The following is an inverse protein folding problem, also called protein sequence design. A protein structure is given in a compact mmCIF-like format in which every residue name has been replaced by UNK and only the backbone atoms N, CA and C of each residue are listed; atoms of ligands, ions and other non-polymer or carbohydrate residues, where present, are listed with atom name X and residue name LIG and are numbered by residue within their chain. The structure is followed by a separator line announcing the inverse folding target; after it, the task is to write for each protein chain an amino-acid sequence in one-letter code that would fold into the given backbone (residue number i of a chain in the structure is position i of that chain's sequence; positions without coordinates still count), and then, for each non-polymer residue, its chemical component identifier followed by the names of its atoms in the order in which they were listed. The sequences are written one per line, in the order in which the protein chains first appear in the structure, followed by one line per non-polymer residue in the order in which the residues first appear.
data_IF_408378210903
#
_entry.id   IF_408378210903
#
_cell.length_a   1.000
_cell.length_b   1.000
_cell.length_c   1.000
_cell.angle_alpha   90.00
_cell.angle_beta   90.00
_cell.angle_gamma   90.00
#
_symmetry.space_group_name_H-M   'P 1'
#
loop_
_entity.id
_entity.type
_entity.pdbx_description
1 polymer ?
#
# COMPACT_ATOMS: atom_id res chain seq x y z
N UNK A 1 10.88 16.49 -5.97
CA UNK A 1 9.59 16.13 -6.16
C UNK A 1 9.15 15.54 -7.56
N UNK A 2 8.39 14.78 -7.58
CA UNK A 2 7.94 13.85 -8.56
C UNK A 2 7.02 14.76 -9.61
N UNK A 3 7.79 14.59 -11.03
CA UNK A 3 7.16 15.11 -12.23
C UNK A 3 5.79 14.36 -12.03
N UNK A 4 4.75 15.30 -12.93
CA UNK A 4 3.38 14.96 -13.49
C UNK A 4 3.52 13.64 -14.35
N UNK A 5 4.50 13.66 -15.10
CA UNK A 5 4.64 12.51 -15.99
C UNK A 5 5.48 11.29 -15.17
N UNK A 6 5.95 11.34 -14.32
CA UNK A 6 6.37 10.05 -13.46
C UNK A 6 4.88 9.90 -12.54
N UNK A 7 3.82 10.58 -12.14
CA UNK A 7 3.03 10.51 -11.07
C UNK A 7 2.10 9.56 -12.32
N UNK A 8 1.97 9.88 -13.14
CA UNK A 8 0.97 9.28 -14.15
C UNK A 8 1.42 8.15 -14.68
N UNK A 9 2.65 7.35 -14.71
CA UNK A 9 3.41 6.58 -15.06
C UNK A 9 3.45 5.27 -14.03
N UNK A 10 3.75 5.70 -12.32
CA UNK A 10 3.21 5.24 -11.86
C UNK A 10 2.48 4.32 -11.32
N UNK A 11 1.04 5.68 -11.43
CA UNK A 11 -0.56 5.35 -11.65
C UNK A 11 -0.84 3.88 -12.61
N UNK A 12 -0.32 4.43 -13.51
CA UNK A 12 -0.10 3.31 -15.11
C UNK A 12 0.01 1.97 -14.39
N UNK A 13 1.30 1.97 -13.99
CA UNK A 13 1.52 0.57 -13.23
C UNK A 13 1.00 0.06 -12.60
N UNK A 14 0.72 0.91 -11.30
CA UNK A 14 -0.01 0.18 -10.11
C UNK A 14 -1.27 -0.01 -10.48
N UNK A 15 -1.90 0.20 -11.95
CA UNK A 15 -3.21 0.12 -12.25
C UNK A 15 -3.23 -1.35 -12.96
N UNK A 16 -2.26 -1.49 -13.54
CA UNK A 16 -2.07 -2.99 -14.06
C UNK A 16 -2.22 -4.07 -13.01
N UNK A 17 -1.41 -3.87 -11.99
CA UNK A 17 -0.86 -4.73 -10.53
C UNK A 17 -2.31 -5.22 -10.46
N UNK A 18 -3.16 -4.21 -9.84
CA UNK A 18 -4.36 -3.85 -9.51
C UNK A 18 -5.16 -4.75 -9.82
N UNK A 19 -5.69 -4.58 -11.58
CA UNK A 19 -6.64 -5.60 -11.94
C UNK A 19 -5.90 -6.69 -12.21
N UNK A 20 -4.78 -6.93 -12.22
CA UNK A 20 -4.22 -8.43 -12.41
C UNK A 20 -4.63 -9.66 -10.97
N UNK A 21 -4.61 -8.24 -9.51
CA UNK A 21 -4.81 -9.07 -8.70
C UNK A 21 -5.80 -9.43 -8.20
N UNK A 22 -7.11 -8.44 -8.58
CA UNK A 22 -8.42 -8.30 -7.89
C UNK A 22 -9.52 -9.17 -9.20
N UNK A 23 -8.77 -9.66 -10.26
CA UNK A 23 -9.51 -10.20 -11.22
C UNK A 23 -10.18 -11.55 -10.92
N UNK A 24 -9.68 -12.61 -10.08
CA UNK A 24 -10.53 -13.65 -9.63
C UNK A 24 -11.41 -13.23 -8.48
N UNK A 25 -11.84 -11.81 -8.08
CA UNK A 25 -12.62 -11.74 -7.38
C UNK A 25 -13.88 -11.44 -8.16
N UNK A 26 -14.20 -11.37 -9.56
CA UNK A 26 -15.28 -11.27 -10.28
C UNK A 26 -15.70 -12.87 -10.32
N UNK A 27 -15.27 -14.17 -10.26
CA UNK A 27 -15.72 -15.40 -10.71
C UNK A 27 -17.01 -15.69 -9.91
N UNK A 28 -17.67 -16.72 -9.85
CA UNK A 28 -18.48 -17.15 -9.91
C UNK A 28 -17.91 -18.00 -8.55
N UNK A 29 -17.12 -18.76 -8.10
CA UNK A 29 -16.13 -19.34 -7.09
C UNK A 29 -15.44 -18.07 -6.43
N UNK A 30 -15.25 -17.11 -6.15
CA UNK A 30 -14.38 -15.81 -6.01
C UNK A 30 -13.15 -16.46 -5.34
N UNK A 31 -11.72 -15.89 -5.48
CA UNK A 31 -10.66 -16.17 -4.77
C UNK A 31 -10.62 -15.66 -3.40
N UNK A 32 -10.40 -16.50 -2.37
CA UNK A 32 -10.49 -16.19 -1.08
C UNK A 32 -9.14 -15.06 -0.98
N UNK A 33 -9.03 -14.23 0.86
CA UNK A 33 -8.21 -13.21 1.09
C UNK A 33 -6.78 -13.78 1.19
N UNK A 34 -6.60 -15.02 1.59
CA UNK A 34 -5.44 -15.51 1.59
C UNK A 34 -4.90 -15.65 0.09
N UNK A 35 -5.22 -16.50 -0.79
CA UNK A 35 -5.26 -16.55 -2.03
C UNK A 35 -4.84 -15.22 -3.00
N UNK A 36 -5.75 -14.37 -2.75
CA UNK A 36 -5.35 -12.76 -3.35
C UNK A 36 -4.06 -12.63 -2.56
N UNK A 37 -3.74 -12.32 -1.30
CA UNK A 37 -2.40 -12.28 -0.79
C UNK A 37 -1.49 -12.77 -1.65
N UNK A 38 -1.40 -13.60 -1.60
CA UNK A 38 -0.42 -14.75 -2.13
C UNK A 38 0.11 -14.58 -3.42
N UNK A 39 -1.62 -13.92 -4.53
CA UNK A 39 -1.03 -13.58 -5.87
C UNK A 39 -0.90 -12.22 -5.58
N UNK A 40 -0.36 -11.45 -4.51
CA UNK A 40 -0.10 -9.79 -4.71
C UNK A 40 1.61 -10.72 -4.37
N UNK A 41 1.83 -11.60 -4.02
CA UNK A 41 3.05 -11.97 -4.11
C UNK A 41 3.64 -12.28 -4.86
N UNK A 42 3.10 -12.90 -5.94
CA UNK A 42 3.28 -13.90 -6.79
C UNK A 42 3.35 -12.57 -8.17
N UNK A 43 2.43 -11.80 -8.38
CA UNK A 43 2.76 -10.76 -9.17
C UNK A 43 3.81 -9.79 -8.98
N UNK A 44 4.07 -9.77 -7.66
CA UNK A 44 5.34 -8.67 -7.26
C UNK A 44 6.69 -9.68 -7.76
N UNK A 45 6.93 -10.61 -7.90
CA UNK A 45 7.72 -11.26 -7.74
C UNK A 45 8.34 -11.66 -9.47
N UNK A 46 6.88 -11.72 -9.82
CA UNK A 46 6.91 -12.18 -11.43
C UNK A 46 6.16 -10.52 -12.41
N UNK A 47 7.28 -9.74 -12.15
CA UNK A 47 6.30 -8.52 -13.17
C UNK A 47 5.51 -8.83 -14.53
N UNK A 48 6.38 -9.60 -15.14
CA UNK A 48 6.43 -9.60 -16.29
C UNK A 48 4.47 -10.23 -16.86
N UNK A 49 4.25 -10.98 -15.64
CA UNK A 49 3.09 -11.74 -16.28
C UNK A 49 1.53 -10.85 -15.80
N UNK A 50 1.93 -9.51 -15.36
CA UNK A 50 0.72 -8.46 -15.72
C UNK A 50 1.24 -7.32 -16.26
N UNK A 51 2.53 -6.94 -16.68
CA UNK A 51 2.89 -6.11 -17.03
C UNK A 51 2.59 -5.83 -18.56
N UNK A 52 2.21 -7.37 -19.41
CA UNK A 52 1.96 -6.87 -20.16
C UNK A 52 0.34 -6.28 -20.93
N UNK A 53 -0.78 -6.06 -19.24
CA UNK A 53 -1.47 -5.53 -19.26
C UNK A 53 -1.27 -3.59 -18.98
N UNK A 54 -0.60 -3.27 -18.64
CA UNK A 54 0.07 -1.98 -18.78
C UNK A 54 -0.27 -1.45 -20.03
N UNK A 55 -1.27 -0.78 -20.46
CA UNK A 55 -0.99 -0.22 -21.87
C UNK A 55 -0.39 0.87 -22.14
N UNK A 56 0.75 0.48 -22.93
CA UNK A 56 1.95 1.50 -22.64
C UNK A 56 1.80 2.21 -24.42
N UNK A 57 0.49 2.82 -24.27
CA UNK A 57 0.28 4.52 -25.13
C UNK A 57 1.64 4.90 -25.17
N UNK A 58 2.34 5.40 -23.46
CA UNK A 58 3.31 5.98 -23.39
C UNK A 58 4.47 5.13 -23.17
N UNK A 59 4.88 4.85 -24.32
CA UNK A 59 6.67 4.44 -23.99
C UNK A 59 7.41 5.64 -23.10
N UNK A 60 7.96 5.13 -22.05
CA UNK A 60 8.82 5.65 -21.31
C UNK A 60 9.65 6.47 -22.36
N UNK A 61 9.39 8.09 -21.89
CA UNK A 61 9.79 9.14 -23.35
C UNK A 61 11.46 8.79 -23.31
N UNK A 62 12.23 8.55 -23.58
CA UNK A 62 13.69 8.45 -23.48
C UNK A 62 14.21 10.31 -23.47
N UNK A 63 13.52 10.77 -23.12
CA UNK A 63 13.52 12.32 -22.52
C UNK A 63 14.97 12.45 -21.64
N UNK A 64 15.90 12.59 -22.09
CA UNK A 64 17.31 12.92 -21.06
C UNK A 64 17.64 13.99 -20.15
N UNK A 65 16.23 14.34 -19.93
CA UNK A 65 15.88 15.52 -18.60
C UNK A 65 15.10 15.35 -17.44
N UNK A 66 14.73 14.05 -17.88
CA UNK A 66 13.82 13.51 -16.37
C UNK A 66 13.83 12.26 -16.03
N UNK A 67 14.23 12.45 -14.39
CA UNK A 67 15.21 11.41 -13.96
C UNK A 67 14.63 9.80 -14.04
N UNK A 68 15.52 9.07 -13.99
CA UNK A 68 14.47 7.92 -14.38
C UNK A 68 14.01 7.17 -12.97
N UNK A 69 13.00 6.09 -12.73
CA UNK A 69 12.33 5.84 -11.53
C UNK A 69 12.20 4.15 -11.50
N UNK A 70 14.03 3.35 -11.00
CA UNK A 70 13.21 2.06 -10.76
C UNK A 70 12.66 1.74 -10.00
N UNK A 71 11.75 0.46 -9.69
CA UNK A 71 11.12 0.29 -8.92
C UNK A 71 11.46 -1.41 -8.49
N UNK A 72 12.18 -1.81 -7.18
CA UNK A 72 12.36 -2.73 -7.00
C UNK A 72 11.67 -3.29 -6.54
N UNK A 73 10.99 -4.29 -6.02
CA UNK A 73 9.64 -5.89 -4.95
C UNK A 73 10.69 -6.65 -4.80
N UNK A 74 10.81 -6.68 -3.40
CA UNK A 74 10.81 -8.11 -3.03
C UNK A 74 10.48 -8.34 -1.80
N UNK A 75 10.33 -9.83 -1.64
CA UNK A 75 9.42 -10.11 -1.15
C UNK A 75 10.50 -11.47 0.14
N UNK A 76 9.56 -11.36 1.41
CA UNK A 76 10.52 -12.39 2.40
C UNK A 76 9.30 -13.03 2.73
N UNK A 77 9.55 -14.43 2.15
CA UNK A 77 8.59 -15.24 3.40
C UNK A 77 9.13 -15.26 4.76
N UNK A 78 8.50 -15.60 5.68
CA UNK A 78 8.85 -15.55 7.01
C UNK A 78 8.64 -17.32 7.01
N UNK A 79 8.04 -18.21 6.66
CA UNK A 79 7.76 -19.40 7.05
C UNK A 79 6.24 -19.60 7.59
N UNK A 80 5.73 -18.76 7.56
CA UNK A 80 4.46 -18.44 8.46
C UNK A 80 3.18 -18.26 8.03
N UNK A 81 2.87 -18.59 6.88
CA UNK A 81 2.07 -18.25 6.06
C UNK A 81 0.95 -18.99 6.26
N UNK A 82 0.86 -19.95 7.00
CA UNK A 82 -0.31 -20.88 7.63
C UNK A 82 -1.20 -20.41 8.86
N UNK A 83 0.24 -19.87 9.67
CA UNK A 83 -0.43 -19.38 11.01
C UNK A 83 -1.29 -17.84 10.84
N UNK A 84 -1.95 -17.70 11.83
CA UNK A 84 -2.72 -17.04 12.20
C UNK A 84 -1.96 -15.56 12.54
N UNK A 85 -1.68 -14.42 11.94
CA UNK A 85 -0.73 -13.66 12.92
C UNK A 85 -1.85 -12.28 13.19
N UNK A 86 -1.57 -11.26 13.62
CA UNK A 86 -1.78 -10.09 13.57
C UNK A 86 -1.99 -9.52 12.28
N UNK A 87 -1.02 -9.54 11.99
CA UNK A 87 -1.23 -8.65 9.96
C UNK A 87 -0.88 -9.84 8.88
N UNK A 88 -1.83 -9.77 8.39
CA UNK A 88 -1.50 -10.51 6.71
C UNK A 88 0.14 -10.62 6.54
N UNK A 89 0.53 -9.02 5.95
CA UNK A 89 1.80 -9.17 5.30
C UNK A 89 2.20 -7.27 5.67
N UNK A 90 3.28 -7.40 6.10
CA UNK A 90 4.33 -6.33 6.17
C UNK A 90 4.79 -5.64 4.70
N UNK A 91 4.55 -4.00 4.94
CA UNK A 91 4.72 -3.22 3.56
C UNK A 91 5.86 -2.47 3.65
N UNK A 92 6.99 -2.55 3.32
CA UNK A 92 8.10 -1.23 3.38
C UNK A 92 8.42 -0.29 2.01
N UNK A 93 8.29 0.64 1.76
CA UNK A 93 8.46 1.89 0.92
C UNK A 93 9.14 2.42 1.48
N UNK A 94 10.68 2.41 0.32
CA UNK A 94 11.43 3.05 0.55
C UNK A 94 11.91 4.01 -0.99
N UNK A 95 12.22 5.40 -0.84
CA UNK A 95 12.31 5.72 -1.64
C UNK A 95 14.09 6.43 -1.73
N UNK A 96 14.78 6.23 -2.77
CA UNK A 96 16.16 6.42 -2.91
C UNK A 96 16.43 7.87 -4.07
N UNK A 97 16.86 8.58 -3.55
CA UNK A 97 16.70 10.06 -4.49
C UNK A 97 18.71 10.51 -4.65
N UNK A 98 19.23 9.71 -5.94
CA UNK A 98 20.15 9.61 -6.45
C UNK A 98 20.24 11.48 -6.55
N UNK A 99 19.77 11.94 -7.32
CA UNK A 99 19.47 12.73 -8.34
C UNK A 99 20.04 14.42 -7.32
N UNK A 100 19.32 13.89 -5.90
CA UNK A 100 20.02 15.10 -5.13
C UNK A 100 20.39 14.49 -3.77
N UNK A 101 21.51 13.26 -4.25
CA UNK A 101 22.39 12.83 -3.32
C UNK A 101 21.82 12.52 -1.51
N UNK A 102 20.66 11.98 -1.57
CA UNK A 102 19.73 12.23 -0.29
C UNK A 102 20.24 10.30 -0.04
N UNK A 103 20.02 10.29 1.27
CA UNK A 103 20.41 8.61 2.02
C UNK A 103 18.67 8.91 2.01
N UNK A 104 18.22 6.84 1.53
CA UNK A 104 17.32 6.44 1.61
C UNK A 104 15.98 6.96 2.79
N UNK A 105 14.61 7.16 2.49
CA UNK A 105 13.82 7.75 3.48
C UNK A 105 12.91 6.00 3.26
N UNK A 106 12.13 6.14 4.13
CA UNK A 106 11.69 4.18 4.54
C UNK A 106 10.48 4.55 5.05
N UNK A 107 9.47 3.95 4.78
CA UNK A 107 8.18 3.75 5.12
C UNK A 107 7.67 2.67 5.78
N UNK A 108 7.36 2.31 6.77
CA UNK A 108 6.96 0.98 7.21
C UNK A 108 5.60 0.15 7.61
N UNK A 109 4.63 -0.18 7.37
CA UNK A 109 3.46 -0.82 8.09
C UNK A 109 2.91 -2.05 8.20
N UNK A 110 2.23 -1.99 9.15
CA UNK A 110 1.98 -3.58 9.01
C UNK A 110 -0.04 -3.33 8.32
N UNK A 111 -0.12 -4.78 7.47
CA UNK A 111 -1.03 -4.58 6.75
C UNK A 111 -2.19 -5.75 7.03
N UNK A 112 -3.26 -5.75 7.29
CA UNK A 112 -4.24 -6.63 7.30
C UNK A 112 -5.16 -6.70 6.33
N UNK A 113 -5.27 -7.83 5.20
CA UNK A 113 -5.98 -7.71 4.07
C UNK A 113 -7.45 -8.30 4.66
N UNK A 114 -8.58 -7.50 3.60
CA UNK A 114 -10.29 -7.95 3.67
C UNK A 114 -10.48 -8.22 2.62
N UNK A 115 -11.24 -8.96 2.02
CA UNK A 115 -12.02 -9.61 0.89
C UNK A 115 -13.61 -8.58 1.18
N UNK A 116 -13.72 -8.22 0.17
CA UNK A 116 -15.49 -8.12 -0.15
C UNK A 116 -16.08 -9.15 -0.37
N UNK A 117 -17.16 -9.82 -0.19
CA UNK A 117 -18.19 -10.56 -0.11
C UNK A 117 -19.44 -9.75 0.00
N UNK A 118 -20.21 -10.85 -1.20
CA UNK A 118 -21.29 -10.41 -2.01
C UNK A 118 -22.01 -10.86 -0.84
N UNK A 119 -23.38 -10.55 -0.75
CA UNK A 119 -24.38 -10.54 0.25
C UNK A 119 -24.82 -12.12 -0.48
N UNK A 120 -24.80 -12.29 -2.04
CA UNK A 120 -26.09 -13.45 -1.98
C UNK A 120 -25.12 -14.45 -2.51
N UNK A 121 -23.92 -14.46 -2.48
CA UNK A 121 -22.75 -15.05 -3.14
C UNK A 121 -22.60 -14.94 -4.49
N UNK A 122 -23.35 -14.43 -5.54
CA UNK A 122 -22.88 -14.53 -7.00
C UNK A 122 -23.32 -12.61 -7.51
N UNK A 123 -22.34 -12.30 -8.10
CA UNK A 123 -22.81 -10.94 -8.97
C UNK A 123 -23.86 -10.52 -9.67
N UNK A 124 -24.20 -9.56 -9.45
CA UNK A 124 -23.84 -8.18 -9.11
C UNK A 124 -23.16 -8.05 -7.72
N UNK A 125 -22.38 -6.93 -7.33
CA UNK A 125 -22.08 -6.84 -6.32
C UNK A 125 -23.18 -5.13 -6.14
N UNK A 126 -23.33 -5.16 -4.75
CA UNK A 126 -24.13 -3.80 -4.69
C UNK A 126 -23.21 -3.56 -3.29
N UNK A 127 -24.02 -1.94 -2.91
CA UNK A 127 -23.26 -1.76 -1.81
C UNK A 127 -22.93 -1.77 -0.35
N UNK A 128 -24.29 -3.12 -0.02
CA UNK A 128 -24.27 -3.72 1.01
C UNK A 128 -23.34 -5.24 1.09
N UNK A 129 -22.73 -5.39 0.02
CA UNK A 129 -21.86 -6.30 0.26
C UNK A 129 -20.73 -6.12 1.40
N UNK A 130 -20.03 -6.80 1.85
CA UNK A 130 -19.35 -6.67 3.16
C UNK A 130 -18.00 -7.30 3.17
N UNK A 131 -16.96 -6.31 4.24
CA UNK A 131 -16.01 -7.12 4.20
C UNK A 131 -15.93 -8.23 5.35
N UNK A 132 -15.55 -9.04 5.18
CA UNK A 132 -15.72 -10.00 6.50
C UNK A 132 -14.53 -10.38 7.52
N UNK A 133 -14.06 -10.53 8.35
CA UNK A 133 -12.92 -10.68 8.93
C UNK A 133 -13.15 -12.51 9.53
N UNK A 134 -12.21 -13.05 9.21
CA UNK A 134 -12.05 -14.50 9.41
C UNK A 134 -12.61 -15.31 10.41
N UNK A 135 -12.00 -14.20 11.51
CA UNK A 135 -12.96 -14.58 13.16
C UNK A 135 -12.90 -12.93 13.76
N UNK A 136 -13.36 -13.01 15.23
CA UNK A 136 -13.30 -11.84 15.81
C UNK A 136 -12.14 -11.52 16.67
N UNK A 137 -10.96 -12.90 16.71
CA UNK A 137 -10.14 -12.08 16.90
C UNK A 137 -9.38 -11.53 16.50
N UNK A 138 -8.88 -11.94 15.18
CA UNK A 138 -8.45 -10.80 14.41
C UNK A 138 -8.58 -9.57 14.18
N UNK A 139 -10.20 -9.28 14.62
CA UNK A 139 -10.51 -8.07 14.51
C UNK A 139 -10.02 -7.03 15.75
N UNK A 140 -10.07 -7.45 16.92
CA UNK A 140 -9.76 -7.12 18.15
C UNK A 140 -7.75 -6.93 18.05
N UNK A 141 -7.37 -8.12 17.51
CA UNK A 141 -5.93 -7.81 17.73
C UNK A 141 -5.25 -6.56 16.61
N UNK A 142 -6.37 -6.22 16.01
CA UNK A 142 -5.57 -4.68 14.81
C UNK A 142 -5.93 -4.16 15.46
N UNK A 143 -6.87 -3.41 16.56
CA UNK A 143 -7.08 -2.58 17.47
C UNK A 143 -5.82 -2.25 18.97
N UNK A 144 -5.40 -3.29 18.83
CA UNK A 144 -4.64 -3.79 20.06
C UNK A 144 -2.95 -3.56 19.27
N UNK A 145 -3.01 -3.69 18.10
CA UNK A 145 -1.83 -3.45 17.28
C UNK A 145 -1.60 -1.71 17.18
N UNK A 146 -2.82 -0.86 16.96
CA UNK A 146 -2.59 0.44 16.77
C UNK A 146 -2.39 1.16 18.14
N UNK A 147 -3.21 0.74 19.14
CA UNK A 147 -3.18 1.12 20.18
C UNK A 147 -1.77 1.25 20.70
N UNK A 148 -0.75 0.46 20.57
CA UNK A 148 0.97 0.11 20.97
C UNK A 148 1.37 0.75 20.03
N UNK A 149 1.15 0.85 18.48
CA UNK A 149 2.03 0.62 17.37
C UNK A 149 1.69 2.66 16.87
N UNK A 150 0.36 2.99 16.87
CA UNK A 150 -0.06 4.27 16.42
C UNK A 150 -1.01 3.74 14.99
N UNK A 151 -2.02 4.46 14.80
CA UNK A 151 -3.04 4.63 13.68
C UNK A 151 -2.29 4.75 12.26
N UNK A 152 -1.36 5.21 12.31
CA UNK A 152 -0.04 5.73 11.22
C UNK A 152 0.70 4.16 10.75
N UNK A 153 0.58 3.19 11.50
CA UNK A 153 1.73 2.17 11.44
C UNK A 153 0.71 1.00 10.73
N UNK A 154 -0.52 0.27 11.48
CA UNK A 154 -1.26 -0.18 10.89
C UNK A 154 -2.85 0.04 9.99
N UNK A 155 -2.65 -0.64 8.97
CA UNK A 155 -3.38 -0.28 8.10
C UNK A 155 -4.26 -1.73 7.68
N UNK A 156 -5.30 -1.09 6.90
CA UNK A 156 -6.37 -2.14 6.07
C UNK A 156 -6.13 -2.43 4.73
N UNK A 157 -5.76 -3.17 3.95
CA UNK A 157 -6.06 -3.73 2.81
C UNK A 157 -7.41 -3.80 2.27
N UNK A 158 -8.01 -3.63 1.59
CA UNK A 158 -9.36 -3.99 1.56
C UNK A 158 -9.59 -4.40 -0.23
N UNK A 159 -9.96 -5.58 -0.62
CA UNK A 159 -9.80 -6.62 -1.56
C UNK A 159 -11.36 -6.59 -2.41
N UNK A 160 -11.65 -5.66 -2.94
CA UNK A 160 -12.81 -5.26 -3.66
C UNK A 160 -12.96 -5.94 -5.67
N UNK A 161 -13.60 -5.96 -5.68
CA UNK A 161 -13.65 -6.49 -7.50
C UNK A 161 -13.91 -5.12 -8.14
N UNK A 162 -13.60 -4.71 -9.01
CA UNK A 162 -14.04 -3.48 -9.83
C UNK A 162 -14.98 -2.78 -10.18
N UNK A 163 -15.40 -1.87 -10.11
CA UNK A 163 -16.91 -1.24 -10.32
C UNK A 163 -17.59 -1.73 -11.45
N UNK A 164 -16.88 -2.23 -12.44
CA UNK A 164 -17.75 -2.98 -13.68
C UNK A 164 -18.42 -4.35 -13.22
N UNK A 165 -18.24 -5.09 -11.80
CA UNK A 165 -19.08 -6.28 -11.77
C UNK A 165 -19.89 -5.87 -10.56
N UNK A 166 -20.16 -4.60 -10.28
CA UNK A 166 -21.17 -3.92 -9.58
C UNK A 166 -22.29 -3.62 -10.00
N UNK A 167 -23.53 -3.67 -9.50
CA UNK A 167 -25.45 -2.91 -10.08
C UNK A 167 -24.78 -1.56 -10.61
N UNK A 168 -25.94 -1.09 -11.69
CA UNK A 168 -25.28 0.07 -12.18
C UNK A 168 -25.51 1.59 -11.62
N UNK A 169 -26.73 1.03 -10.25
CA UNK A 169 -26.79 2.03 -9.37
C UNK A 169 -26.00 2.82 -8.09
N UNK A 170 -25.51 1.16 -8.10
CA UNK A 170 -23.92 1.02 -7.14
C UNK A 170 -23.10 1.74 -8.04
N UNK A 171 -22.27 1.50 -9.27
CA UNK A 171 -21.35 2.57 -9.70
C UNK A 171 -22.28 3.96 -9.78
N UNK A 172 -22.94 4.58 -10.14
CA UNK A 172 -23.60 6.12 -10.05
C UNK A 172 -23.33 6.25 -8.64
N UNK A 173 -23.56 5.89 -7.50
CA UNK A 173 -23.00 6.42 -6.39
C UNK A 173 -21.51 6.30 -5.97
N UNK A 174 -21.06 5.19 -6.25
CA UNK A 174 -19.68 5.14 -6.56
C UNK A 174 -18.99 5.91 -7.06
N UNK A 175 -19.44 6.38 -8.29
CA UNK A 175 -18.71 7.65 -9.38
C UNK A 175 -18.91 8.63 -8.22
N UNK A 176 -19.75 9.41 -8.21
CA UNK A 176 -20.02 10.58 -7.17
C UNK A 176 -19.56 10.60 -6.13
N UNK A 177 -19.55 9.97 -4.77
CA UNK A 177 -18.73 9.55 -4.07
C UNK A 177 -16.53 9.97 -3.81
N UNK A 178 -16.57 9.40 -5.38
CA UNK A 178 -15.18 9.11 -5.60
C UNK A 178 -14.90 10.69 -6.39
N UNK A 179 -15.65 11.07 -6.95
CA UNK A 179 -15.39 12.92 -7.46
C UNK A 179 -15.78 13.25 -6.36
N UNK A 180 -16.79 13.80 -5.41
CA UNK A 180 -16.84 14.68 -4.18
C UNK A 180 -15.42 14.96 -3.59
N UNK A 181 -15.15 13.39 -3.31
CA UNK A 181 -13.51 12.98 -2.69
C UNK A 181 -12.28 13.12 -3.54
N UNK A 182 -12.21 13.03 -4.60
CA UNK A 182 -11.30 13.43 -5.39
C UNK A 182 -10.40 14.75 -5.04
N UNK A 183 -8.96 14.36 -4.83
CA UNK A 183 -8.02 15.45 -4.33
C UNK A 183 -8.24 16.67 -3.14
N UNK A 184 -9.33 16.38 -2.04
CA UNK A 184 -9.45 16.94 -1.09
C UNK A 184 -8.29 16.87 0.12
N UNK A 185 -7.58 15.56 -0.12
CA UNK A 185 -6.74 15.99 0.53
C UNK A 185 -5.53 16.94 0.51
N UNK A 186 -5.43 16.32 -1.04
CA UNK A 186 -4.00 17.32 -1.56
C UNK A 186 -4.68 18.49 -2.74
N UNK A 187 -5.21 18.95 -2.07
CA UNK A 187 -5.55 20.68 -2.96
C UNK A 187 -4.76 21.45 -3.21
N UNK A 188 -4.32 21.66 -4.43
CA UNK A 188 -3.31 22.70 -5.13
C UNK A 188 -2.37 22.24 -5.01
N UNK A 189 -1.39 20.84 -4.96
CA UNK A 189 -0.42 20.11 -5.13
C UNK A 189 -0.74 19.83 -6.27
N UNK A 190 0.60 19.08 -7.36
CA UNK A 190 0.27 18.86 -8.55
C UNK A 190 -0.44 16.82 -7.94
N UNK A 191 0.44 16.60 -7.20
CA UNK A 191 -0.48 15.03 -6.96
C UNK A 191 -1.80 14.73 -6.70
N UNK A 192 -2.46 15.95 -6.09
CA UNK A 192 -3.72 16.32 -5.90
C UNK A 192 -4.37 16.50 -7.20
N UNK A 193 -4.21 17.20 -8.42
CA UNK A 193 -4.34 17.91 -9.36
C UNK A 193 -4.28 16.89 -10.17
N UNK A 194 -3.28 15.75 -10.19
CA UNK A 194 -3.07 14.60 -11.07
C UNK A 194 -4.34 13.31 -10.69
N UNK A 195 -4.03 13.58 -8.99
CA UNK A 195 -5.36 12.16 -8.86
C UNK A 195 -6.50 12.73 -9.03
N UNK A 196 -7.44 13.73 -8.97
CA UNK A 196 -8.62 14.47 -9.80
C UNK A 196 -8.84 14.44 -10.96
N UNK A 197 -7.53 14.51 -11.70
CA UNK A 197 -7.61 14.02 -13.23
C UNK A 197 -7.83 13.11 -13.47
N UNK A 198 -6.88 12.17 -13.06
CA UNK A 198 -7.43 10.56 -12.96
C UNK A 198 -8.74 10.47 -12.77
N UNK A 199 -9.58 10.63 -11.38
CA UNK A 199 -10.92 10.02 -10.64
C UNK A 199 -11.88 10.57 -11.90
N UNK A 200 -11.96 11.65 -12.09
CA UNK A 200 -12.60 12.77 -13.19
C UNK A 200 -12.29 12.03 -14.85
N UNK A 201 -11.47 11.47 -15.18
CA UNK A 201 -11.52 10.85 -16.51
C UNK A 201 -12.60 9.62 -16.05
N UNK A 202 -13.62 8.88 -17.00
CA UNK A 202 -14.67 8.19 -17.67
C UNK A 202 -13.71 6.87 -18.06
N UNK A 203 -12.55 7.44 -17.91
CA UNK A 203 -11.88 6.09 -18.76
C UNK A 203 -10.77 5.68 -17.96
N UNK A 204 -10.70 6.29 -16.83
CA UNK A 204 -9.31 6.34 -15.66
C UNK A 204 -9.78 5.26 -14.95
N UNK A 205 -8.60 4.55 -14.05
CA UNK A 205 -8.35 3.63 -13.74
C UNK A 205 -8.13 3.10 -11.87
N UNK A 206 -8.50 4.65 -11.97
CA UNK A 206 -8.07 4.78 -10.21
C UNK A 206 -9.66 4.89 -9.29
N UNK A 207 -10.59 5.01 -10.35
CA UNK A 207 -11.83 4.83 -9.66
C UNK A 207 -12.54 3.70 -9.63
N UNK A 208 -11.74 2.88 -10.19
CA UNK A 208 -12.17 1.30 -10.53
C UNK A 208 -11.26 0.33 -9.57
N UNK A 209 -10.57 0.58 -9.05
CA UNK A 209 -9.07 0.22 -8.16
C UNK A 209 -9.96 -0.91 -7.54
N UNK A 210 -9.47 -1.85 -7.54
CA UNK A 210 -9.89 -3.20 -6.43
C UNK A 210 -9.02 -3.55 -5.51
N UNK A 211 -7.97 -2.78 -5.38
CA UNK A 211 -7.15 -2.76 -4.09
C UNK A 211 -6.87 -1.35 -3.42
N UNK A 212 -7.72 -1.59 -2.31
CA UNK A 212 -7.81 -0.48 -1.58
C UNK A 212 -6.68 -0.27 -0.09
N UNK A 213 -6.39 0.74 0.17
CA UNK A 213 -5.20 0.38 1.64
C UNK A 213 -6.00 1.84 1.81
N UNK A 214 -6.57 1.76 3.57
CA UNK A 214 -7.03 2.43 4.51
C UNK A 214 -6.01 2.51 5.77
N UNK A 215 -6.15 3.77 6.60
CA UNK A 215 -6.24 3.45 8.27
C UNK A 215 -7.38 2.38 8.67
N UNK A 216 -6.59 1.63 10.17
CA UNK A 216 -7.76 0.75 10.86
C UNK A 216 -9.00 1.18 11.57
N UNK A 217 -8.66 2.43 11.57
CA UNK A 217 -9.29 4.00 12.22
C UNK A 217 -10.70 4.30 11.65
N UNK A 218 -11.46 3.61 10.40
CA UNK A 218 -12.96 3.63 9.92
C UNK A 218 -13.06 2.36 9.78
N UNK A 219 -14.42 1.66 10.66
CA UNK A 219 -14.66 0.23 10.33
C UNK A 219 -15.55 -0.01 8.88
N UNK A 220 -14.65 -0.46 7.99
CA UNK A 220 -14.96 -0.88 6.44
C UNK A 220 -15.48 -1.66 6.62
N UNK A 221 -16.81 -1.72 7.23
CA UNK A 221 -17.84 -3.30 7.02
C UNK A 221 -18.44 -3.52 5.91
N UNK A 222 -18.45 -2.70 4.75
CA UNK A 222 -19.54 -2.68 3.81
C UNK A 222 -18.61 -1.91 2.33
N UNK A 223 -18.99 -2.48 1.51
CA UNK A 223 -18.64 -1.27 0.11
C UNK A 223 -18.79 -0.09 0.07
N UNK A 224 -20.09 0.38 0.59
CA UNK A 224 -19.70 1.87 0.93
C UNK A 224 -19.45 2.40 1.83
N UNK A 225 -18.59 1.75 2.77
CA UNK A 225 -18.19 2.45 3.86
C UNK A 225 -16.54 2.76 3.25
N UNK A 226 -16.50 1.67 2.29
CA UNK A 226 -14.92 1.85 1.78
C UNK A 226 -15.06 3.32 0.28
N UNK A 227 -16.04 3.15 -0.21
CA UNK A 227 -16.32 4.12 -1.18
C UNK A 227 -16.52 5.87 -0.43
N UNK A 228 -17.54 5.66 0.75
CA UNK A 228 -17.51 6.93 0.98
C UNK A 228 -15.94 7.83 1.54
N UNK A 229 -15.16 6.94 2.35
CA UNK A 229 -13.45 7.16 2.54
C UNK A 229 -12.43 7.09 1.34
N UNK A 230 -13.27 6.81 0.17
CA UNK A 230 -12.17 6.55 -0.91
C UNK A 230 -11.72 7.95 -1.27
N UNK A 231 -10.34 8.23 -1.20
CA UNK A 231 -9.88 9.81 -1.83
C UNK A 231 -9.41 10.31 -0.78
N UNK A 232 -10.12 10.28 0.45
CA UNK A 232 -10.17 11.05 1.68
C UNK A 232 -9.35 10.28 3.18
N UNK A 233 -9.66 8.73 3.13
CA UNK A 233 -9.56 8.37 3.76
C UNK A 233 -8.50 6.67 3.66
N UNK A 234 -8.89 6.54 2.41
CA UNK A 234 -8.66 5.25 1.62
C UNK A 234 -8.15 5.77 0.13
N UNK A 235 -6.68 4.78 -0.37
CA UNK A 235 -6.65 5.05 -0.98
C UNK A 235 -6.51 4.09 -2.27
N UNK A 236 -6.35 3.87 -3.53
CA UNK A 236 -5.85 2.94 -4.41
C UNK A 236 -4.40 2.09 -4.11
N UNK A 237 -4.33 0.63 -3.99
CA UNK A 237 -2.52 0.90 -3.61
C UNK A 237 -1.95 1.64 -4.37
N UNK A 238 -1.70 1.90 -5.68
CA UNK A 238 -1.06 2.81 -6.91
C UNK A 238 -0.64 3.99 -5.58
N UNK A 239 -1.69 4.92 -6.23
CA UNK A 239 -2.09 5.92 -5.52
C UNK A 239 -1.59 5.98 -4.15
N UNK A 240 -1.67 5.46 -3.10
CA UNK A 240 -1.34 5.51 -1.75
C UNK A 240 0.36 5.02 -2.20
N UNK A 241 0.97 4.36 -2.59
CA UNK A 241 2.31 4.25 -3.20
C UNK A 241 2.88 5.50 -3.71
N UNK A 242 2.42 5.65 -4.37
CA UNK A 242 2.67 7.50 -5.19
C UNK A 242 2.34 8.57 -3.85
N UNK A 243 1.63 8.64 -3.43
CA UNK A 243 1.52 9.16 -2.04
C UNK A 243 2.54 9.15 -0.69
N UNK A 244 2.53 8.27 -0.43
CA UNK A 244 4.19 8.24 -0.07
C UNK A 244 5.22 8.29 -0.54
N UNK A 245 5.98 8.09 -1.62
CA UNK A 245 6.60 8.46 -2.42
C UNK A 245 6.68 10.50 -2.35
N UNK A 246 5.57 10.84 -2.97
CA UNK A 246 5.34 12.44 -2.55
C UNK A 246 6.27 13.17 -1.61
N UNK A 247 5.51 12.12 -0.01
CA UNK A 247 5.64 12.62 1.32
C UNK A 247 7.04 12.27 1.71
N UNK A 248 7.57 11.48 1.47
CA UNK A 248 9.12 11.03 1.43
C UNK A 248 10.13 11.91 0.67
N UNK A 249 9.76 12.31 -0.56
CA UNK A 249 10.50 12.96 -1.37
C UNK A 249 10.73 14.61 -0.63
N UNK A 250 9.65 14.94 0.23
CA UNK A 250 9.23 16.13 0.47
C UNK A 250 9.98 16.56 1.60
N UNK A 251 9.89 15.27 2.25
CA UNK A 251 10.11 15.06 4.34
C UNK A 251 11.92 15.68 4.36
N UNK A 252 12.63 15.25 3.36
CA UNK A 252 13.90 15.44 3.25
C UNK A 252 14.53 16.57 2.58
N UNK A 253 13.87 17.74 2.21
CA UNK A 253 13.77 19.36 1.83
C UNK A 253 13.57 20.02 2.98
N UNK A 254 14.06 19.67 4.15
CA UNK A 254 14.01 21.05 4.98
C UNK A 254 15.49 21.29 5.08
N UNK A 255 15.86 22.55 5.90
CA UNK A 255 17.51 23.16 5.87
C UNK A 255 18.18 22.18 6.29
N UNK A 256 19.45 21.13 5.60
CA UNK A 256 20.30 20.91 5.51
C UNK A 256 21.12 20.87 7.07
N UNK A 257 21.52 20.20 8.00
CA UNK A 257 22.60 20.09 8.78
C UNK A 257 23.19 18.76 8.64
N UNK A 258 24.30 18.70 7.74
CA UNK A 258 25.26 17.99 7.67
C UNK A 258 24.89 16.06 7.22
N UNK A 259 26.29 15.62 6.86
CA UNK A 259 25.60 14.10 6.86
C UNK A 259 25.87 13.57 7.80
N UNK A 260 24.67 13.53 8.55
CA UNK A 260 24.39 12.34 9.69
C UNK A 260 23.59 11.30 9.18
N UNK A 261 24.50 9.68 9.62
CA UNK A 261 23.97 8.56 9.05
C UNK A 261 22.74 8.38 8.98
N UNK A 262 21.97 7.84 8.21
CA UNK A 262 20.51 7.81 8.18
C UNK A 262 19.82 6.72 9.05
N UNK A 263 18.84 7.30 9.98
CA UNK A 263 18.22 6.58 10.77
C UNK A 263 16.93 6.74 9.88
N UNK A 264 16.51 5.59 9.91
CA UNK A 264 15.10 5.29 8.66
C UNK A 264 13.68 6.19 9.14
N UNK A 265 13.51 6.82 8.81
CA UNK A 265 12.49 8.16 9.06
C UNK A 265 10.89 7.37 8.50
N UNK A 266 10.54 6.88 9.39
CA UNK A 266 8.88 6.68 9.13
C UNK A 266 8.37 7.69 9.30
N UNK A 267 7.24 7.34 7.70
CA UNK A 267 6.62 9.24 7.67
C UNK A 267 5.47 8.71 7.80
N UNK A 268 4.46 9.28 8.53
CA UNK A 268 3.23 8.36 8.56
C UNK A 268 2.58 9.01 7.46
N UNK A 269 1.53 9.04 6.67
CA UNK A 269 0.71 8.99 6.07
C UNK A 269 -0.44 9.69 6.40
N UNK A 270 -0.07 11.16 5.98
CA UNK A 270 -1.00 12.27 7.05
C UNK A 270 -1.99 12.82 6.04
N UNK A 271 -3.14 12.65 6.45
CA UNK A 271 -4.24 13.61 6.34
C UNK A 271 -3.57 15.13 6.53
N UNK A 272 -3.77 16.44 5.16
CA UNK A 272 -3.45 17.20 5.38
C UNK A 272 -4.61 18.06 5.90
N UNK A 273 -4.93 18.32 6.65
CA UNK A 273 -6.41 19.21 7.28
C UNK A 273 -7.26 19.19 8.29
N UNK A 274 -6.33 18.51 9.54
CA UNK A 274 -6.32 18.73 10.73
C UNK A 274 -5.32 19.79 11.78
N UNK A 275 -5.48 20.39 12.07
CA UNK A 275 -4.73 21.65 12.79
C UNK A 275 -4.69 21.26 13.93
N UNK A 276 -5.20 20.03 14.77
CA UNK A 276 -5.05 19.66 16.48
C UNK A 276 -4.65 18.62 16.71
N UNK A 277 -4.18 18.05 16.03
CA UNK A 277 -2.85 16.79 16.65
C UNK A 277 -1.97 16.23 16.20
N UNK A 278 -1.68 17.18 14.59
CA UNK A 278 -0.41 17.54 14.11
C UNK A 278 0.61 17.78 15.10
N UNK A 279 0.94 17.75 16.44
CA UNK A 279 1.94 17.75 16.82
C UNK A 279 2.78 15.78 16.39
N UNK A 280 2.38 15.76 15.19
CA UNK A 280 3.34 14.87 14.29
C UNK A 280 4.48 14.31 15.63
N UNK A 281 4.58 13.43 16.21
CA UNK A 281 5.60 12.64 16.31
C UNK A 281 6.03 11.90 15.67
N UNK A 282 6.56 12.72 14.69
CA UNK A 282 7.82 12.80 13.71
C UNK A 282 9.29 12.42 14.13
N UNK A 283 8.93 13.07 15.49
CA UNK A 283 10.16 12.48 16.32
C UNK A 283 9.02 11.12 17.14
N UNK A 284 8.86 10.04 16.29
CA UNK A 284 8.80 8.81 17.04
C UNK A 284 10.38 9.21 17.53
N UNK A 285 10.43 8.15 18.14
CA UNK A 285 11.69 7.56 19.27
C UNK A 285 12.54 6.99 18.10
N UNK A 286 13.61 7.16 17.91
CA UNK A 286 14.33 6.15 17.14
C UNK A 286 14.38 4.29 17.08
N UNK A 287 13.68 4.19 18.41
CA UNK A 287 13.58 2.96 18.56
C UNK A 287 11.95 2.86 18.04
N UNK A 288 11.19 3.32 18.68
CA UNK A 288 9.76 2.89 17.97
C UNK A 288 9.57 2.83 16.04
N UNK A 289 10.59 3.64 15.53
CA UNK A 289 10.98 3.82 14.17
C UNK A 289 11.19 1.75 13.57
N UNK A 290 12.49 1.70 14.22
CA UNK A 290 13.43 0.30 14.28
C UNK A 290 12.48 -0.51 14.55
N UNK A 291 11.37 -0.46 15.65
CA UNK A 291 10.71 -1.67 16.51
C UNK A 291 9.71 -1.67 14.82
N UNK A 292 8.64 -0.57 14.71
CA UNK A 292 7.82 -0.90 13.26
C UNK A 292 8.77 -1.40 12.14
N UNK A 293 9.91 -1.06 11.28
CA UNK A 293 10.37 -1.36 10.27
C UNK A 293 11.12 -3.16 10.52
N UNK A 294 11.07 -3.32 12.04
CA UNK A 294 11.75 -4.92 12.33
C UNK A 294 10.38 -5.69 12.55
N UNK A 295 8.89 -5.06 12.58
CA UNK A 295 7.76 -5.88 12.34
C UNK A 295 7.29 -5.96 11.61
N UNK A 296 7.56 -4.59 10.53
CA UNK A 296 7.42 -5.03 9.14
C UNK A 296 8.28 -6.20 7.99
N UNK A 297 9.09 -5.55 8.68
CA UNK A 297 10.11 -6.96 8.03
C UNK A 297 10.05 -8.35 8.59
N UNK A 298 9.09 -8.59 9.68
CA UNK A 298 9.05 -9.59 10.52
C UNK A 298 9.66 -10.59 11.09
N UNK A 299 10.93 -9.54 11.38
CA UNK A 299 12.20 -9.68 12.26
C UNK A 299 11.00 -10.15 14.19
N UNK A 300 12.00 -11.46 14.60
CA UNK A 300 11.45 -11.70 15.93
C UNK A 300 11.87 -11.43 16.85
N UNK A 301 13.31 -10.41 17.15
CA UNK A 301 13.23 -9.47 18.56
C UNK A 301 12.59 -8.17 18.47
N UNK A 302 12.08 -7.52 16.78
CA UNK A 302 10.78 -6.86 16.72
C UNK A 302 9.34 -7.15 17.57
N UNK A 303 9.33 -8.52 16.95
CA UNK A 303 8.08 -9.22 17.75
C UNK A 303 7.90 -9.42 19.50
N UNK A 304 9.33 -10.01 19.84
CA UNK A 304 9.39 -10.07 21.11
C UNK A 304 9.33 -9.10 22.16
N UNK A 305 10.18 -7.36 21.56
CA UNK A 305 10.00 -6.36 21.95
C UNK A 305 8.88 -5.71 21.95
N UNK A 306 7.56 -5.81 21.18
CA UNK A 306 5.92 -5.41 21.07
C UNK A 306 5.48 -6.25 22.18
N UNK A 307 5.50 -7.63 21.85
CA UNK A 307 5.15 -8.51 22.69
C UNK A 307 5.20 -8.24 24.64
N UNK A 308 6.48 -7.50 24.51
CA UNK A 308 6.66 -7.46 26.29
C UNK A 308 6.28 -5.97 26.37
N UNK A 309 5.63 -5.23 25.24
CA UNK A 309 5.50 -3.83 25.51
C UNK A 309 4.04 -3.90 25.68
N UNK A 310 3.75 -4.84 24.97
CA UNK A 310 1.39 -5.19 24.89
C UNK A 310 1.48 -5.71 26.08
N UNK A 311 2.54 -6.78 26.90
CA UNK A 311 2.05 -7.24 27.89
C UNK A 311 1.08 -8.46 27.72
N UNK A 312 1.03 -8.82 26.17
CA UNK A 312 0.22 -10.05 26.02
C UNK A 312 0.78 -11.25 26.47
N UNK A 313 0.26 -12.23 26.34
CA UNK A 313 0.34 -13.82 26.80
C UNK A 313 0.59 -14.47 25.41
N UNK A 314 0.50 -13.68 24.03
CA UNK A 314 0.47 -14.50 23.34
C UNK A 314 1.98 -14.77 22.58
N UNK A 315 2.58 -15.96 21.93
CA UNK A 315 3.35 -16.04 20.96
C UNK A 315 3.95 -15.19 20.56
N UNK A 316 5.43 -14.24 20.99
CA UNK A 316 5.91 -13.31 19.61
C UNK A 316 5.92 -13.43 18.05
N UNK A 317 5.58 -14.87 17.73
CA UNK A 317 5.53 -15.16 16.31
C UNK A 317 4.28 -14.68 15.90
N UNK A 318 2.81 -14.30 16.74
CA UNK A 318 1.89 -13.79 16.11
C UNK A 318 2.19 -12.38 16.08
N UNK A 319 2.82 -11.45 16.41
CA UNK A 319 3.31 -10.15 16.01
C UNK A 319 4.08 -10.19 14.75
N UNK A 320 4.81 -11.30 14.29
CA UNK A 320 5.02 -11.01 12.79
C UNK A 320 3.88 -10.97 12.04
N UNK A 321 4.21 -10.41 10.18
CA UNK A 321 3.71 -10.78 9.29
C UNK A 321 3.45 -12.33 9.20
N UNK A 322 3.12 -12.53 8.09
CA UNK A 322 2.82 -13.80 7.25
C UNK A 322 3.95 -13.72 6.00
N UNK A 323 4.03 -12.92 5.43
CA UNK A 323 5.07 -12.36 4.37
C UNK A 323 5.69 -10.56 4.48
N UNK A 324 6.30 -10.41 3.63
CA UNK A 324 7.18 -9.13 3.75
C UNK A 324 6.97 -8.43 1.80
N UNK A 325 6.72 -7.57 1.95
CA UNK A 325 6.57 -6.55 0.56
C UNK A 325 7.83 -5.43 0.73
N UNK A 326 8.98 -5.35 0.48
CA UNK A 326 9.52 -4.05 0.51
C UNK A 326 9.29 -3.60 -1.15
N UNK A 327 8.78 -2.47 -1.17
CA UNK A 327 9.26 -1.59 -2.30
C UNK A 327 10.09 0.04 -2.32
N UNK A 328 11.10 -0.44 -3.02
CA UNK A 328 12.13 0.41 -3.43
C UNK A 328 11.77 1.49 -4.55
N UNK A 329 11.70 2.48 -4.84
CA UNK A 329 11.80 3.20 -5.87
C UNK A 329 13.27 4.23 -5.66
N UNK A 330 13.99 4.06 -6.53
CA UNK A 330 15.13 5.22 -7.01
C UNK A 330 15.02 5.63 -8.03
N UNK A 331 15.29 6.72 -7.08
CA UNK A 331 14.91 8.24 -8.91
C UNK A 331 17.05 9.02 -9.28
N UNK A 332 17.42 8.64 -10.82
CA UNK A 332 18.64 8.45 -10.63
C UNK A 332 18.42 8.75 -11.95
N UNK A 333 19.79 9.64 -12.21
CA UNK A 333 19.96 10.30 -13.42
C UNK A 333 20.32 9.76 -14.73
N UNK A 334 21.23 8.01 -14.38
CA UNK A 334 20.92 7.40 -15.72
C UNK A 334 20.39 6.32 -15.60
N UNK A 335 20.18 5.86 -16.92
CA UNK A 335 19.38 4.90 -17.10
C UNK A 335 20.14 3.48 -17.48
N UNK A 336 20.74 3.02 -15.94
CA UNK A 336 20.63 1.30 -15.91
C UNK A 336 19.64 1.13 -15.36
N UNK A 337 18.64 0.39 -16.42
CA UNK A 337 17.96 -0.43 -16.26
C UNK A 337 18.12 -1.68 -15.09
N UNK A 338 18.09 -1.73 -13.94
CA UNK A 338 18.44 -2.83 -12.98
C UNK A 338 17.00 -3.50 -12.93
N UNK A 339 16.56 -3.52 -13.78
CA UNK A 339 15.36 -4.77 -13.75
C UNK A 339 15.82 -5.80 -12.42
N UNK A 340 15.03 -6.30 -11.90
CA UNK A 340 15.74 -6.91 -10.73
C UNK A 340 15.91 -8.82 -12.01
N UNK A 341 17.16 -8.38 -11.87
CA UNK A 341 18.00 -9.72 -12.31
C UNK A 341 18.89 -10.12 -11.70
N UNK A 342 18.75 -10.83 -10.39
CA UNK A 342 19.35 -11.78 -9.78
C UNK A 342 18.59 -12.55 -9.02
N UNK A 343 18.34 -13.54 -9.77
CA UNK A 343 17.70 -14.64 -9.10
C UNK A 343 19.27 -15.44 -8.20
N UNK A 344 19.14 -15.15 -7.03
CA UNK A 344 19.95 -16.07 -6.46
C UNK A 344 19.90 -17.94 -7.30
N UNK A 345 20.90 -18.26 -7.71
CA UNK A 345 20.58 -19.80 -8.35
C UNK A 345 20.60 -20.67 -6.87
N UNK A 346 21.18 -20.21 -5.68
CA UNK A 346 21.81 -21.35 -4.72
C UNK A 346 20.60 -21.30 -3.52
N UNK A 347 19.26 -20.49 -3.72
CA UNK A 347 18.74 -20.80 -2.58
C UNK A 347 17.68 -22.02 -2.97
N UNK A 348 18.43 -22.61 -3.06
CA UNK A 348 18.07 -24.22 -2.73
C UNK A 348 16.26 -24.68 -2.38
N UNK A 349 16.01 -25.69 -3.19
CA UNK A 349 14.93 -26.26 -3.08
C UNK A 349 15.56 -27.38 -1.93
N UNK A 350 14.97 -26.99 -0.38
CA UNK A 350 14.89 -28.49 0.12
C UNK A 350 13.95 -28.51 0.51
N UNK A 351 13.23 -30.10 -0.15
CA UNK A 351 11.54 -30.71 0.18
C UNK A 351 11.39 -30.24 1.63
#
# INVERSE_FOLDING_TARGET
MLSVGQIHRLASYFDALDRSLVEGLADRYPTDEREVTRRLAQLLHDPSKWYANVSVSSAWPKTERDPYLAIEVRLHPTGWENEITYSDYGLVVTFEDEVLARGPQTAAYLIQAKRLYDHDGEPPYDLQAQFRAGNEGQRLSLRHLEDHLGENTVKSASYCPRLSVFDKNSIAIVRQLHQENAGALYVGTPFGQELQRNVSDASSTASEAGFWISPVSPRLSRAVDLHRTAFLRSLPFGWFLIANLWTLATVGSGPSRGPVPSAPHVVPWISPGTPHDLRLNIACEPKRQQLILGLARGELDAAKELAKISGDKVPASRFRPAATVEIRITRTIAPELRLPLDHDPDDGLRL
#
